data_IF_822323328444
#
_entry.id   IF_822323328444
#
_cell.length_a   1.000
_cell.length_b   1.000
_cell.length_c   1.000
_cell.angle_alpha   90.00
_cell.angle_beta   90.00
_cell.angle_gamma   90.00
#
_symmetry.space_group_name_H-M   'P 1'
#
loop_
_entity.id
_entity.type
_entity.pdbx_description
1 polymer ?
#
# COMPACT_ATOMS: atom_id res chain seq x y z
N UNK A 1 -21.31 2.21 19.29
CA UNK A 1 -20.34 1.45 18.18
C UNK A 1 -20.68 2.44 17.14
N UNK A 2 -19.47 3.44 16.13
CA UNK A 2 -20.17 3.56 15.38
C UNK A 2 -19.94 2.47 13.99
N UNK A 3 -20.54 1.80 13.29
CA UNK A 3 -20.33 0.95 12.15
C UNK A 3 -18.94 1.71 11.10
N UNK A 4 -18.01 0.71 11.53
CA UNK A 4 -16.51 1.30 11.09
C UNK A 4 -17.24 1.23 9.01
N UNK A 5 -17.04 2.31 8.99
CA UNK A 5 -17.56 2.86 7.14
C UNK A 5 -16.55 2.31 6.13
N UNK A 6 -17.17 1.55 5.21
CA UNK A 6 -15.92 0.55 4.50
C UNK A 6 -15.47 1.80 3.71
N UNK A 7 -14.46 2.07 3.31
CA UNK A 7 -13.68 3.15 2.25
C UNK A 7 -13.71 2.29 0.97
N UNK A 8 -13.56 0.73 0.94
CA UNK A 8 -13.47 0.01 -0.71
C UNK A 8 -14.14 -1.27 -0.23
N UNK A 9 -14.71 -2.06 -1.46
CA UNK A 9 -14.83 -2.90 -1.25
C UNK A 9 -14.48 -3.59 -2.89
N UNK A 10 -13.75 -4.85 -2.76
CA UNK A 10 -13.74 -5.41 -3.73
C UNK A 10 -14.44 -6.54 -3.66
N UNK A 11 -15.20 -7.59 -4.84
CA UNK A 11 -15.62 -8.58 -4.75
C UNK A 11 -15.50 -9.24 -6.50
N UNK A 12 -14.97 -10.64 -6.11
CA UNK A 12 -14.86 -11.56 -6.78
C UNK A 12 -14.11 -11.03 -8.24
N UNK A 13 -12.48 -10.55 -7.88
CA UNK A 13 -12.08 -9.95 -8.86
C UNK A 13 -11.51 -10.91 -9.38
N UNK A 14 -11.40 -10.73 -11.23
CA UNK A 14 -10.86 -11.65 -11.37
C UNK A 14 -10.14 -10.90 -12.71
N UNK A 15 -8.93 -11.82 -13.19
CA UNK A 15 -8.45 -10.50 -14.00
C UNK A 15 -7.22 -11.88 -14.77
N UNK A 16 -7.20 -11.61 -15.99
CA UNK A 16 -5.83 -12.33 -16.83
C UNK A 16 -5.48 -11.67 -17.94
N UNK A 17 -3.62 -11.17 -17.54
CA UNK A 17 -2.94 -10.77 -19.02
C UNK A 17 -3.10 -11.04 -20.10
N UNK A 18 -3.62 -10.18 -21.27
CA UNK A 18 -3.75 -10.84 -22.70
C UNK A 18 -2.02 -11.73 -23.16
N UNK A 19 -2.59 -12.85 -23.14
CA UNK A 19 -1.80 -13.85 -24.03
C UNK A 19 -0.97 -14.56 -22.98
N UNK A 20 -1.17 -14.70 -21.67
CA UNK A 20 -1.34 -15.35 -20.77
C UNK A 20 -1.95 -16.60 -20.51
N UNK A 21 -1.90 -17.69 -20.31
CA UNK A 21 -3.01 -19.07 -20.19
C UNK A 21 -3.40 -19.00 -18.62
N UNK A 22 -2.95 -18.26 -17.78
CA UNK A 22 -3.27 -18.42 -16.61
C UNK A 22 -4.16 -16.97 -15.84
N UNK A 23 -5.10 -16.85 -14.80
CA UNK A 23 -5.25 -15.68 -14.55
C UNK A 23 -4.51 -15.17 -13.73
N UNK A 24 -3.44 -13.83 -13.33
CA UNK A 24 -3.27 -13.24 -12.25
C UNK A 24 -3.80 -12.99 -10.92
N UNK A 25 -5.40 -13.23 -11.30
CA UNK A 25 -6.08 -12.89 -9.85
C UNK A 25 -7.59 -13.72 -10.22
N UNK A 26 -7.80 -14.58 -9.23
CA UNK A 26 -8.58 -15.64 -9.22
C UNK A 26 -10.18 -15.95 -8.27
N UNK A 27 -11.02 -14.63 -8.38
CA UNK A 27 -12.20 -14.01 -7.54
C UNK A 27 -11.48 -13.70 -5.81
N UNK A 28 -11.11 -12.44 -6.32
CA UNK A 28 -10.41 -11.97 -4.72
C UNK A 28 -11.09 -11.07 -4.45
N UNK A 29 -11.76 -11.35 -3.22
CA UNK A 29 -12.17 -10.27 -2.20
C UNK A 29 -11.17 -9.43 -1.35
N UNK A 30 -11.67 -8.23 -1.00
CA UNK A 30 -11.25 -7.47 -0.21
C UNK A 30 -12.24 -6.27 0.46
N UNK A 31 -12.86 -6.45 1.83
CA UNK A 31 -13.32 -5.28 2.47
C UNK A 31 -12.00 -4.14 3.64
N UNK A 32 -12.25 -2.73 2.83
CA UNK A 32 -11.31 -1.92 3.62
C UNK A 32 -12.30 -0.71 4.34
N UNK A 33 -11.72 -0.41 5.54
CA UNK A 33 -12.62 0.42 6.34
C UNK A 33 -11.47 1.19 6.64
N UNK A 34 -12.25 2.73 7.06
CA UNK A 34 -11.42 3.87 7.01
C UNK A 34 -10.88 3.85 8.40
N UNK A 35 -9.79 3.90 8.39
CA UNK A 35 -8.31 4.31 9.18
C UNK A 35 -8.05 2.65 9.03
N UNK A 36 -8.23 2.05 8.73
CA UNK A 36 -7.54 0.77 8.59
C UNK A 36 -6.00 0.31 8.22
N UNK A 37 -5.35 -0.64 8.61
CA UNK A 37 -4.47 -0.88 7.64
C UNK A 37 -4.59 -2.71 7.17
N UNK A 38 -4.39 -3.00 6.17
CA UNK A 38 -4.57 -4.19 5.86
C UNK A 38 -3.30 -4.55 5.12
N UNK A 39 -2.62 -5.40 5.04
CA UNK A 39 -1.49 -5.98 4.69
C UNK A 39 -1.88 -7.27 3.90
N UNK A 40 -1.55 -6.61 2.58
CA UNK A 40 -1.56 -7.51 1.34
C UNK A 40 -0.46 -8.55 1.13
N UNK A 41 -0.18 -9.57 1.17
CA UNK A 41 0.94 -10.21 1.87
C UNK A 41 1.27 -11.74 0.49
N UNK A 42 2.14 -11.69 -0.04
CA UNK A 42 2.73 -12.92 -1.06
C UNK A 42 3.90 -13.22 -1.81
N UNK A 43 3.82 -14.12 -1.85
CA UNK A 43 5.50 -14.23 -2.91
C UNK A 43 5.48 -13.18 -3.63
N UNK A 44 6.32 -12.81 -5.00
CA UNK A 44 6.56 -12.46 -5.97
C UNK A 44 5.80 -13.06 -7.44
N UNK A 45 5.48 -12.39 -8.08
CA UNK A 45 4.08 -12.76 -8.85
C UNK A 45 2.54 -13.45 -8.36
N UNK A 46 2.47 -13.49 -7.03
CA UNK A 46 1.30 -13.74 -6.57
C UNK A 46 -0.19 -13.00 -6.62
N UNK A 47 0.40 -12.13 -7.59
CA UNK A 47 -0.96 -11.12 -7.74
C UNK A 47 -1.14 -9.57 -7.23
N UNK A 48 0.32 -9.17 -6.14
CA UNK A 48 -0.43 -7.92 -5.77
C UNK A 48 -0.27 -6.95 -6.59
N UNK A 49 0.80 -6.89 -7.16
CA UNK A 49 0.43 -5.22 -8.10
C UNK A 49 -0.61 -5.39 -9.07
N UNK A 50 -1.16 -6.53 -9.76
CA UNK A 50 -2.30 -6.70 -10.39
C UNK A 50 -3.13 -5.95 -9.45
N UNK A 51 -3.37 -6.77 -8.50
CA UNK A 51 -4.87 -6.28 -7.45
C UNK A 51 -4.76 -4.63 -7.14
N UNK A 52 -3.35 -4.02 -6.88
CA UNK A 52 -3.57 -2.87 -6.75
C UNK A 52 -3.74 -1.83 -8.25
N UNK A 53 -3.29 -2.55 -8.98
CA UNK A 53 -3.39 -1.98 -10.61
C UNK A 53 -5.47 -2.01 -10.89
N UNK A 54 -6.02 -3.02 -10.22
CA UNK A 54 -7.30 -2.72 -10.56
C UNK A 54 -7.78 -2.10 -10.16
N UNK A 55 -7.68 -2.15 -8.22
CA UNK A 55 -7.88 -0.75 -7.38
C UNK A 55 -7.92 0.63 -7.77
N UNK A 56 -6.78 0.84 -8.36
CA UNK A 56 -6.49 2.08 -9.02
C UNK A 56 -7.37 2.60 -10.44
N UNK A 57 -8.59 1.26 -10.69
CA UNK A 57 -8.84 1.67 -12.01
C UNK A 57 -8.00 1.96 -13.37
N UNK A 58 -6.66 1.31 -13.62
CA UNK A 58 -5.61 1.55 -14.32
C UNK A 58 -5.67 0.41 -15.12
N UNK A 59 -6.79 -1.14 -14.49
CA UNK A 59 -7.35 -1.96 -15.43
C UNK A 59 -8.44 -2.37 -14.89
N UNK A 60 -9.02 -2.59 -16.07
CA UNK A 60 -10.23 -3.55 -15.77
C UNK A 60 -10.49 -5.31 -15.57
N UNK A 61 -10.99 -4.90 -14.29
CA UNK A 61 -11.52 -6.45 -14.07
C UNK A 61 -12.18 -7.60 -15.36
N UNK A 62 -12.09 -8.37 -15.67
CA UNK A 62 -13.16 -9.44 -16.78
C UNK A 62 -14.30 -9.95 -15.49
N UNK A 63 -14.50 -9.89 -14.96
CA UNK A 63 -14.85 -10.15 -13.75
C UNK A 63 -15.32 -9.76 -12.32
N UNK A 64 -16.12 -9.86 -11.19
CA UNK A 64 -16.20 -8.74 -10.09
C UNK A 64 -16.21 -7.10 -10.24
N UNK A 65 -16.16 -7.10 -9.23
CA UNK A 65 -16.38 -5.35 -9.44
C UNK A 65 -15.72 -4.48 -7.92
N UNK A 66 -15.75 -3.33 -8.01
CA UNK A 66 -15.09 -2.30 -6.72
C UNK A 66 -16.35 -1.39 -6.84
N UNK A 67 -16.34 -1.56 -5.42
CA UNK A 67 -17.16 -0.33 -5.01
C UNK A 67 -16.83 0.38 -4.23
N UNK A 68 -16.63 1.91 -3.69
CA UNK A 68 -16.33 2.74 -3.04
C UNK A 68 -18.02 3.28 -2.12
N UNK A 69 -17.71 3.74 -0.84
CA UNK A 69 -18.90 3.48 0.21
C UNK A 69 -18.99 4.77 0.58
N UNK A 70 -19.57 5.66 0.86
CA UNK A 70 -20.22 6.95 0.69
C UNK A 70 -20.82 7.96 -0.41
N UNK A 71 -20.64 9.18 -0.39
CA UNK A 71 -21.56 10.24 -0.53
C UNK A 71 -20.64 10.75 -1.94
N UNK A 72 -19.29 10.57 -1.88
CA UNK A 72 -18.30 10.71 -2.78
C UNK A 72 -17.58 9.55 -2.98
N UNK A 73 -16.35 9.84 -3.93
CA UNK A 73 -15.38 8.73 -4.14
C UNK A 73 -14.16 8.98 -3.63
N UNK A 74 -13.48 8.00 -2.59
CA UNK A 74 -12.37 8.75 -1.80
C UNK A 74 -11.14 8.55 -2.56
N UNK A 75 -10.28 9.81 -2.21
CA UNK A 75 -9.17 10.28 -2.83
C UNK A 75 -8.05 8.92 -2.48
N UNK A 76 -7.84 8.61 -3.45
CA UNK A 76 -7.16 7.46 -2.85
C UNK A 76 -5.64 7.89 -4.09
N UNK A 77 -4.36 7.46 -3.21
CA UNK A 77 -2.76 7.53 -3.54
C UNK A 77 -2.45 6.62 -3.42
N UNK A 78 -1.17 6.46 -4.42
CA UNK A 78 -0.47 5.06 -4.25
C UNK A 78 1.10 5.58 -4.50
N UNK A 79 1.88 4.87 -4.38
CA UNK A 79 3.44 4.29 -3.63
C UNK A 79 3.79 3.19 -4.40
N UNK A 80 4.29 3.54 -6.04
CA UNK A 80 4.41 2.02 -6.31
C UNK A 80 5.86 1.47 -6.23
N UNK A 81 6.12 0.33 -6.33
CA UNK A 81 7.07 -0.47 -6.15
C UNK A 81 8.49 0.92 -6.77
N UNK A 82 8.42 1.25 -8.39
CA UNK A 82 9.29 2.01 -8.76
C UNK A 82 9.37 3.32 -8.47
N UNK A 83 10.26 3.93 -8.75
CA UNK A 83 10.58 5.71 -8.21
C UNK A 83 9.31 6.03 -8.83
N UNK A 84 8.47 6.53 -8.39
CA UNK A 84 7.39 7.99 -9.50
C UNK A 84 7.66 9.34 -9.30
N UNK A 85 9.05 9.57 -9.64
CA UNK A 85 9.30 11.10 -9.56
C UNK A 85 10.26 11.53 -9.98
N UNK A 86 10.75 12.51 -10.54
CA UNK A 86 12.07 13.03 -11.99
C UNK A 86 13.14 13.01 -11.27
N UNK A 87 14.44 12.26 -11.63
CA UNK A 87 15.38 11.92 -10.58
C UNK A 87 16.17 13.51 -11.12
N UNK A 88 16.12 14.42 -12.13
CA UNK A 88 17.11 15.47 -12.32
C UNK A 88 16.28 16.40 -11.91
N UNK A 89 15.18 16.40 -11.01
CA UNK A 89 14.35 18.10 -10.31
C UNK A 89 15.03 17.33 -8.68
N UNK A 90 15.36 18.78 -8.00
CA UNK A 90 15.18 18.56 -5.97
C UNK A 90 13.61 18.06 -6.01
N UNK A 91 13.99 17.65 -4.61
CA UNK A 91 12.83 17.32 -3.87
C UNK A 91 11.86 18.05 -3.60
N UNK A 92 12.35 19.31 -3.54
CA UNK A 92 11.26 20.96 -3.57
C UNK A 92 10.18 20.44 -5.10
N UNK A 93 11.25 20.93 -6.12
CA UNK A 93 10.73 20.93 -7.61
C UNK A 93 9.89 19.05 -8.05
N UNK A 94 10.27 18.22 -7.01
CA UNK A 94 9.44 17.43 -7.25
C UNK A 94 7.93 17.63 -6.65
N UNK A 95 7.71 18.01 -5.68
CA UNK A 95 6.51 18.61 -4.43
C UNK A 95 6.14 19.63 -5.54
N UNK A 96 6.42 20.59 -5.67
CA UNK A 96 6.08 22.10 -6.43
C UNK A 96 5.50 21.33 -7.66
N UNK A 97 6.10 19.97 -8.71
CA UNK A 97 5.45 20.35 -10.09
C UNK A 97 4.30 19.09 -10.09
N UNK A 98 4.22 18.07 -8.29
CA UNK A 98 3.21 17.17 -8.66
C UNK A 98 2.08 17.68 -7.61
N UNK A 99 2.18 18.89 -7.11
CA UNK A 99 0.99 19.64 -6.23
C UNK A 99 0.60 20.57 -7.35
N UNK A 100 0.92 21.26 -8.44
CA UNK A 100 0.78 21.72 -9.41
C UNK A 100 -0.21 21.10 -10.55
N UNK A 101 -0.48 19.63 -10.89
CA UNK A 101 -1.26 18.82 -11.14
C UNK A 101 -2.41 18.38 -10.54
N UNK A 102 -2.65 19.22 -9.31
CA UNK A 102 -3.86 19.10 -8.60
C UNK A 102 -4.82 20.25 -8.42
N UNK A 103 -5.75 20.50 -8.33
CA UNK A 103 -6.69 21.58 -8.19
C UNK A 103 -7.29 22.37 -7.34
N UNK A 104 -5.68 22.95 -7.11
CA UNK A 104 -5.10 23.29 -5.65
C UNK A 104 -5.32 25.32 -5.65
N UNK A 105 -5.50 26.00 -4.74
CA UNK A 105 -4.54 27.35 -4.71
C UNK A 105 -3.42 27.38 -4.39
N UNK A 106 -2.79 28.59 -5.04
CA UNK A 106 -1.38 28.41 -4.26
C UNK A 106 -1.04 28.30 -3.10
N UNK A 107 -1.78 28.62 -2.10
CA UNK A 107 -1.54 28.58 -0.35
C UNK A 107 -1.95 27.10 -0.09
N UNK A 108 -2.93 26.86 -0.71
CA UNK A 108 -3.16 25.51 0.30
C UNK A 108 -1.86 24.64 -0.57
N UNK A 109 -1.86 24.63 -2.07
CA UNK A 109 -0.34 23.52 -2.39
C UNK A 109 1.06 24.13 -1.53
N UNK A 110 1.66 25.27 -1.51
CA UNK A 110 2.43 25.34 -0.75
C UNK A 110 2.16 25.04 0.49
N UNK A 111 0.98 25.15 1.77
CA UNK A 111 0.71 23.98 2.91
C UNK A 111 0.88 22.97 3.20
N UNK A 112 0.53 22.11 1.59
CA UNK A 112 0.60 20.85 1.47
C UNK A 112 1.91 20.33 1.55
N UNK A 113 2.57 20.75 0.37
CA UNK A 113 4.16 20.85 0.36
C UNK A 113 5.06 21.19 1.36
N UNK A 114 4.40 21.89 2.19
CA UNK A 114 5.01 22.49 3.44
C UNK A 114 4.90 21.02 4.44
N UNK A 115 3.67 20.51 4.54
CA UNK A 115 3.44 19.65 5.65
C UNK A 115 4.07 17.50 5.21
N UNK A 116 3.89 17.60 3.14
CA UNK A 116 4.69 16.44 3.37
C UNK A 116 6.06 16.44 3.15
N UNK A 117 6.85 17.43 3.22
CA UNK A 117 8.11 18.04 3.27
C UNK A 117 8.56 17.47 4.78
N UNK A 118 7.76 18.24 6.15
CA UNK A 118 7.86 17.83 7.46
C UNK A 118 7.81 16.83 7.81
N UNK A 119 6.06 15.90 7.12
CA UNK A 119 5.84 14.63 8.26
C UNK A 119 7.07 14.10 7.16
N UNK A 120 7.57 13.52 5.91
CA UNK A 120 8.62 12.57 5.57
C UNK A 120 10.08 13.22 5.48
N UNK A 121 10.43 13.75 6.59
CA UNK A 121 11.64 14.93 7.02
C UNK A 121 12.51 14.92 5.54
N UNK A 122 12.34 15.75 4.54
CA UNK A 122 12.72 16.07 3.69
C UNK A 122 13.41 17.46 4.20
N UNK A 123 13.49 18.29 4.95
CA UNK A 123 13.87 19.40 4.82
C UNK A 123 15.13 20.03 4.32
N UNK A 124 16.19 19.16 5.11
CA UNK A 124 17.76 18.99 4.81
C UNK A 124 17.60 17.99 3.12
N UNK A 125 16.96 17.72 2.43
CA UNK A 125 17.26 17.32 1.02
C UNK A 125 16.47 18.10 0.23
N UNK A 126 15.31 19.59 0.38
CA UNK A 126 14.68 20.04 -0.31
C UNK A 126 15.22 20.17 -1.67
N UNK A 127 16.33 21.03 -1.17
CA UNK A 127 17.35 22.06 -2.63
C UNK A 127 17.83 20.61 -3.05
N UNK A 128 18.11 19.49 -2.65
CA UNK A 128 19.08 18.04 -3.27
C UNK A 128 18.28 17.46 -4.77
N UNK A 129 19.07 17.51 -5.30
CA UNK A 129 18.15 16.21 -6.60
C UNK A 129 18.24 14.84 -6.33
N UNK A 130 16.89 14.41 -6.39
CA UNK A 130 16.46 13.33 -5.86
C UNK A 130 17.79 12.09 -6.37
N UNK A 131 17.48 12.00 -7.51
CA UNK A 131 19.19 11.16 -7.85
C UNK A 131 20.33 11.31 -7.39
N UNK A 132 20.41 12.14 -6.67
CA UNK A 132 21.74 12.16 -5.87
C UNK A 132 21.58 11.63 -3.77
N UNK A 133 20.16 11.57 -3.97
CA UNK A 133 19.09 11.32 -2.24
C UNK A 133 19.45 9.99 -2.49
N UNK A 134 19.95 9.16 -0.92
CA UNK A 134 20.39 7.69 -0.67
C UNK A 134 18.99 7.44 -1.14
N UNK A 135 18.95 6.27 -1.34
CA UNK A 135 17.39 5.23 -1.44
C UNK A 135 16.05 5.31 -0.48
N UNK A 136 16.50 5.55 0.98
CA UNK A 136 15.99 6.01 2.28
C UNK A 136 15.24 7.51 1.31
N UNK A 137 15.61 8.20 1.61
CA UNK A 137 15.35 9.76 1.13
C UNK A 137 14.81 9.63 -0.36
N UNK A 138 15.08 8.70 -0.98
CA UNK A 138 13.59 8.60 -2.09
C UNK A 138 12.72 8.39 -2.04
N UNK A 139 13.03 6.82 -0.95
CA UNK A 139 11.38 6.38 -0.91
C UNK A 139 10.85 7.35 0.22
N UNK A 140 10.86 8.52 0.62
CA UNK A 140 10.52 9.70 1.66
C UNK A 140 9.61 10.13 0.55
N UNK A 141 10.69 10.80 -0.22
CA UNK A 141 10.79 11.38 -1.40
C UNK A 141 9.03 11.09 -2.11
N UNK A 142 8.85 9.79 -2.40
CA UNK A 142 7.72 8.96 -3.22
C UNK A 142 6.79 9.04 -2.62
N UNK A 143 7.01 8.72 -0.94
CA UNK A 143 5.98 8.48 -0.11
C UNK A 143 5.04 10.38 0.09
N UNK A 144 6.03 11.21 0.00
CA UNK A 144 5.76 12.67 0.30
C UNK A 144 4.80 13.03 -1.40
N UNK A 145 5.23 12.74 -2.19
CA UNK A 145 4.70 12.95 -3.11
C UNK A 145 2.56 12.16 -3.07
N UNK A 146 2.86 11.04 -2.84
CA UNK A 146 1.19 10.48 -2.60
C UNK A 146 0.77 11.35 -1.24
N UNK A 147 1.44 11.91 -0.06
CA UNK A 147 0.79 12.64 0.64
C UNK A 147 0.43 13.78 0.18
N UNK A 148 0.71 14.59 -0.98
CA UNK A 148 0.20 15.89 -1.21
C UNK A 148 -1.48 15.39 -1.55
N UNK A 149 -2.07 14.65 -2.12
CA UNK A 149 -3.48 14.47 -2.51
C UNK A 149 -3.95 14.19 -0.80
N UNK A 150 -3.67 14.33 0.13
CA UNK A 150 -4.39 14.15 1.21
C UNK A 150 -5.19 12.80 1.43
N UNK A 151 -5.01 11.68 1.22
CA UNK A 151 -5.67 10.16 0.27
C UNK A 151 -6.46 10.06 1.92
N UNK A 152 -7.87 9.03 1.44
CA UNK A 152 -8.70 8.47 2.21
C UNK A 152 -8.38 7.39 1.96
N UNK A 153 -7.18 6.82 1.35
CA UNK A 153 -7.01 5.13 1.16
C UNK A 153 -5.32 5.62 0.43
N UNK A 154 -4.48 4.79 0.93
CA UNK A 154 -3.12 4.67 0.50
C UNK A 154 -2.76 3.69 0.29
N UNK A 155 -2.56 3.35 -1.50
CA UNK A 155 -1.90 2.10 -1.37
C UNK A 155 -0.94 1.88 -1.63
N UNK A 156 0.43 0.89 -0.80
CA UNK A 156 2.12 1.27 -1.06
C UNK A 156 2.12 -0.50 -1.56
N UNK A 157 2.95 -0.24 -2.66
CA UNK A 157 3.65 -1.44 -3.48
C UNK A 157 4.89 -1.62 -2.79
N UNK A 158 5.20 -2.54 -1.99
CA UNK A 158 6.40 -2.75 -1.71
C UNK A 158 7.54 -1.39 -1.51
N UNK A 159 6.96 -0.42 -0.41
CA UNK A 159 7.24 0.76 0.13
C UNK A 159 9.02 0.69 0.66
N UNK A 160 9.41 -0.60 0.91
CA UNK A 160 10.55 -0.87 1.64
C UNK A 160 11.57 -1.69 1.23
N UNK A 161 11.27 -2.22 0.14
CA UNK A 161 12.48 -3.01 -0.55
C UNK A 161 13.34 -1.85 -1.05
N UNK A 162 15.09 -2.31 -0.70
CA UNK A 162 15.89 -2.19 -1.21
C UNK A 162 16.30 -0.56 -0.48
N UNK A 163 15.93 -0.66 0.97
CA UNK A 163 16.20 0.94 2.33
C UNK A 163 16.67 0.02 2.92
N UNK A 164 17.72 1.09 3.57
CA UNK A 164 18.51 0.30 5.21
C UNK A 164 17.22 0.28 6.02
N UNK A 165 17.86 -0.24 7.12
CA UNK A 165 16.92 -0.55 8.92
C UNK A 165 16.47 0.77 8.51
N UNK A 166 17.26 1.72 8.80
CA UNK A 166 16.53 3.28 9.89
C UNK A 166 15.43 3.72 8.97
N UNK A 167 15.87 3.76 7.30
CA UNK A 167 14.98 4.47 6.77
C UNK A 167 13.68 3.20 6.60
N UNK A 168 13.44 2.15 6.80
CA UNK A 168 12.18 0.73 6.66
C UNK A 168 11.77 1.19 7.87
N UNK A 169 12.52 1.04 9.18
CA UNK A 169 11.76 1.82 10.42
C UNK A 169 10.67 2.89 10.36
N UNK A 170 11.33 4.14 9.93
CA UNK A 170 10.82 5.36 9.46
C UNK A 170 9.67 5.04 8.67
N UNK A 171 9.72 4.53 7.81
CA UNK A 171 8.57 4.45 6.49
C UNK A 171 7.42 3.69 7.65
N UNK A 172 7.67 2.41 8.49
CA UNK A 172 6.97 1.77 8.95
C UNK A 172 6.29 2.59 10.04
N UNK A 173 6.92 3.57 10.85
CA UNK A 173 6.03 4.18 11.94
C UNK A 173 5.03 5.40 11.25
N UNK A 174 5.73 6.07 10.12
CA UNK A 174 5.17 7.24 9.61
C UNK A 174 3.50 6.03 8.53
N UNK A 175 3.69 5.37 8.18
CA UNK A 175 2.29 4.72 7.95
C UNK A 175 1.33 4.21 8.89
N UNK A 176 1.97 3.86 10.25
CA UNK A 176 1.19 3.62 11.48
C UNK A 176 0.70 4.98 12.08
N UNK A 177 1.43 6.19 11.57
CA UNK A 177 1.08 7.50 12.05
C UNK A 177 -0.26 7.95 11.18
N UNK A 178 -0.34 7.68 10.00
CA UNK A 178 -1.38 8.15 9.02
C UNK A 178 -2.76 6.64 9.41
N UNK A 179 -2.25 5.47 9.86
CA UNK A 179 -3.53 4.83 9.87
C UNK A 179 -4.18 5.42 11.43
N UNK A 180 -3.47 6.14 12.08
CA UNK A 180 -4.23 6.52 13.48
C UNK A 180 -4.94 7.89 13.32
N UNK A 181 -4.62 8.28 12.43
CA UNK A 181 -5.13 9.99 11.76
C UNK A 181 -6.53 9.82 11.07
N UNK A 182 -6.63 8.29 10.51
CA UNK A 182 -7.82 8.07 9.93
C UNK A 182 -7.48 7.92 8.42
N UNK A 183 -6.40 7.79 7.47
CA UNK A 183 -6.10 7.02 6.72
C UNK A 183 -5.68 6.14 6.48
N UNK A 184 -6.66 5.28 5.09
CA UNK A 184 -7.07 3.72 5.14
C UNK A 184 -5.54 3.52 4.52
N UNK A 185 -4.87 2.34 4.59
CA UNK A 185 -3.42 1.53 3.92
C UNK A 185 -3.81 0.22 3.84
N UNK A 186 -3.51 -0.03 2.03
CA UNK A 186 -3.43 -1.35 1.61
C UNK A 186 -1.69 -1.39 1.60
N UNK A 187 -0.87 -2.27 2.38
CA UNK A 187 0.40 -2.18 2.52
C UNK A 187 0.62 -3.68 1.77
N UNK A 188 0.99 -3.90 0.53
CA UNK A 188 1.59 -4.94 -0.29
C UNK A 188 3.03 -4.90 0.09
N UNK A 189 3.60 -6.40 0.28
CA UNK A 189 4.43 -6.64 0.77
C UNK A 189 5.05 -8.13 0.64
N UNK A 190 5.97 -8.58 0.33
CA UNK A 190 6.57 -9.71 1.08
C UNK A 190 7.21 -10.18 2.13
N UNK A 191 7.02 -9.04 2.98
CA UNK A 191 7.77 -9.20 4.55
C UNK A 191 6.73 -9.22 5.61
N UNK A 192 6.38 -10.15 5.76
CA UNK A 192 5.55 -10.68 7.11
C UNK A 192 6.01 -9.96 7.86
N UNK A 193 7.40 -9.38 8.15
CA UNK A 193 6.81 -9.41 9.94
C UNK A 193 6.78 -7.62 9.84
N UNK A 194 7.01 -6.85 8.96
CA UNK A 194 6.27 -5.35 7.93
C UNK A 194 4.85 -4.76 8.82
N UNK A 195 4.07 -6.20 8.07
CA UNK A 195 2.47 -6.36 8.26
C UNK A 195 2.33 -6.66 10.17
N UNK A 196 2.83 -7.72 10.31
CA UNK A 196 2.82 -7.68 11.90
C UNK A 196 2.79 -6.67 12.94
N UNK A 197 3.65 -5.76 12.51
CA UNK A 197 3.63 -4.26 13.02
C UNK A 197 2.60 -2.96 12.95
N UNK A 198 2.46 -3.08 11.43
CA UNK A 198 1.13 -2.25 11.48
C UNK A 198 -0.37 -2.56 11.10
N UNK A 199 -0.42 -3.60 10.45
CA UNK A 199 -1.48 -4.21 9.74
C UNK A 199 -2.76 -4.76 11.26
N UNK A 200 -3.27 -4.44 10.98
CA UNK A 200 -4.86 -5.60 11.95
C UNK A 200 -5.55 -6.64 11.29
N UNK A 201 -5.55 -6.46 10.01
CA UNK A 201 -5.85 -7.83 8.99
C UNK A 201 -4.95 -7.80 7.67
N UNK A 202 -4.96 -8.86 7.18
CA UNK A 202 -4.46 -9.63 5.71
C UNK A 202 -4.87 -9.93 5.11
N UNK A 203 -4.83 -10.04 3.90
CA UNK A 203 -5.44 -10.52 2.54
C UNK A 203 -3.62 -11.45 1.63
N UNK A 204 -3.55 -12.63 2.34
CA UNK A 204 -2.67 -13.45 1.91
C UNK A 204 -2.85 -14.49 0.24
N UNK A 205 -1.97 -13.58 -0.54
CA UNK A 205 -2.64 -14.02 -2.04
C UNK A 205 -1.27 -14.80 -2.20
N UNK A 206 -1.35 -16.07 -3.10
CA UNK A 206 -0.40 -16.92 -3.93
C UNK A 206 -1.24 -17.22 -5.09
N UNK A 207 -0.42 -17.17 -6.05
CA UNK A 207 -1.19 -17.64 -7.51
C UNK A 207 -2.47 -16.91 -8.03
N UNK A 208 -2.84 -15.77 -7.34
CA UNK A 208 -4.01 -15.33 -7.99
C UNK A 208 -5.11 -15.61 -6.97
N UNK A 209 -5.12 -16.38 -6.28
CA UNK A 209 -6.12 -16.64 -5.00
C UNK A 209 -5.61 -16.69 -3.60
N UNK A 210 -6.29 -16.27 -2.49
CA UNK A 210 -6.83 -16.00 -1.57
C UNK A 210 -6.29 -17.47 -0.69
N UNK A 211 -5.41 -17.00 0.03
CA UNK A 211 -5.44 -18.56 0.65
C UNK A 211 -5.60 -18.41 2.54
N UNK A 212 -5.52 -17.11 2.64
CA UNK A 212 -6.35 -16.92 3.99
C UNK A 212 -6.34 -14.81 3.80
N UNK A 213 -7.49 -14.68 4.73
CA UNK A 213 -8.19 -13.41 4.64
C UNK A 213 -8.80 -13.07 6.35
N UNK A 214 -8.63 -11.98 6.55
CA UNK A 214 -9.35 -11.57 8.42
C UNK A 214 -8.03 -10.75 9.09
N UNK A 215 -8.50 -10.96 10.41
CA UNK A 215 -7.89 -10.12 11.41
C UNK A 215 -7.19 -10.95 11.88
N UNK A 216 -5.67 -10.14 11.67
CA UNK A 216 -3.88 -10.89 12.03
C UNK A 216 -4.71 -11.88 13.45
N UNK A 217 -4.61 -11.36 14.58
CA UNK A 217 -4.96 -11.82 15.73
C UNK A 217 -5.83 -13.56 15.77
N UNK A 218 -6.91 -13.43 14.96
CA UNK A 218 -8.31 -13.76 15.12
C UNK A 218 -7.22 -15.41 13.98
N UNK A 219 -6.21 -15.25 13.05
CA UNK A 219 -5.82 -15.81 12.05
C UNK A 219 -4.73 -16.04 12.71
N UNK A 220 -4.00 -15.98 13.21
CA UNK A 220 -2.49 -16.46 14.10
C UNK A 220 -3.20 -17.49 15.22
N UNK A 221 -4.38 -17.20 15.95
CA UNK A 221 -4.56 -18.23 16.84
C UNK A 221 -5.30 -19.21 16.58
N UNK A 222 -5.64 -19.76 15.54
CA UNK A 222 -5.92 -20.88 14.63
C UNK A 222 -7.10 -21.38 15.14
N UNK A 223 -8.06 -20.70 14.73
CA UNK A 223 -9.57 -21.16 14.47
C UNK A 223 -9.72 -22.85 14.52
N UNK A 224 -9.52 -23.90 15.31
CA UNK A 224 -9.74 -25.07 15.25
C UNK A 224 -8.44 -25.95 15.12
N UNK A 225 -6.98 -25.43 15.14
CA UNK A 225 -5.75 -25.83 15.31
C UNK A 225 -5.07 -25.10 15.76
N UNK A 226 -3.68 -25.70 16.00
CA UNK A 226 -2.77 -25.19 16.64
C UNK A 226 -2.27 -23.99 16.25
N UNK A 227 -1.86 -22.83 17.73
CA UNK A 227 -1.83 -21.92 16.76
C UNK A 227 -0.59 -21.67 16.27
N UNK A 228 -0.17 -20.91 15.32
CA UNK A 228 0.72 -20.42 14.38
C UNK A 228 1.44 -19.19 15.30
N UNK A 229 2.63 -19.42 15.26
CA UNK A 229 3.62 -18.58 16.14
C UNK A 229 3.80 -17.18 15.49
N UNK A 230 3.49 -17.35 13.81
CA UNK A 230 3.90 -16.00 13.26
C UNK A 230 3.17 -15.89 11.83
N UNK A 231 3.23 -15.10 11.00
CA UNK A 231 2.60 -14.85 9.69
C UNK A 231 3.21 -16.15 8.60
N UNK A 232 4.38 -16.10 9.14
CA UNK A 232 5.44 -17.18 8.19
C UNK A 232 5.18 -18.81 8.80
N UNK A 233 4.84 -18.82 9.91
CA UNK A 233 4.12 -20.36 9.91
C UNK A 233 3.15 -20.65 9.53
N UNK A 234 1.86 -19.35 9.23
CA UNK A 234 0.23 -19.52 8.42
C UNK A 234 0.54 -19.74 7.33
N UNK A 235 1.91 -18.88 6.51
CA UNK A 235 1.96 -18.78 5.16
C UNK A 235 2.64 -20.21 4.92
N UNK A 236 3.38 -21.12 5.91
CA UNK A 236 4.04 -22.51 5.00
C UNK A 236 2.76 -23.43 5.34
N UNK A 237 1.89 -23.37 6.00
CA UNK A 237 1.06 -23.98 6.42
C UNK A 237 0.12 -24.47 5.34
N UNK A 238 -0.59 -22.84 4.82
CA UNK A 238 -1.08 -22.69 3.37
C UNK A 238 -0.80 -22.96 2.44
N UNK A 239 0.85 -22.59 1.89
CA UNK A 239 0.83 -23.28 0.81
C UNK A 239 2.31 -24.61 0.43
N UNK A 240 1.84 -25.20 1.71
CA UNK A 240 3.22 -26.46 1.93
C UNK A 240 4.41 -26.40 1.53
N UNK A 241 4.68 -25.26 1.25
CA UNK A 241 6.22 -24.69 0.22
C UNK A 241 6.82 -24.19 1.11
N UNK A 242 8.08 -24.10 1.45
CA UNK A 242 9.44 -23.11 1.80
C UNK A 242 8.74 -22.11 0.35
N UNK A 243 9.14 -20.61 1.11
CA UNK A 243 9.00 -18.94 1.01
C UNK A 243 10.15 -19.33 -0.50
N UNK A 244 9.54 -18.95 -1.54
CA UNK A 244 9.94 -18.16 -2.94
C UNK A 244 11.21 -17.27 -2.61
N UNK A 245 12.39 -17.48 -2.92
CA UNK A 245 13.04 -16.40 -2.58
C UNK A 245 12.91 -15.02 -4.52
#
# INVERSE_FOLDING_TARGET
MNAATEVLVAEQLVYQYPGQDEPALCGVDLKLQRGQAVGLLGPNGSGKSTFISLLLGLRTPQSGHIRHTGDKPPVIAWVPQEYAFYPELTCQENLDLFAGMLVLSNAEASRRIEVAIHSCMLQEFSHRRARYCSGGVQRRLNLAIALLQQPDLLLLDEPTVGVDPQSRAFLLDRVHDLVSTGTSVLYATHYMEEVSKICSHILLLDHGKVLASGDLKSLLSGSGFTPFENLESLFMHHTQRQLRD
#
